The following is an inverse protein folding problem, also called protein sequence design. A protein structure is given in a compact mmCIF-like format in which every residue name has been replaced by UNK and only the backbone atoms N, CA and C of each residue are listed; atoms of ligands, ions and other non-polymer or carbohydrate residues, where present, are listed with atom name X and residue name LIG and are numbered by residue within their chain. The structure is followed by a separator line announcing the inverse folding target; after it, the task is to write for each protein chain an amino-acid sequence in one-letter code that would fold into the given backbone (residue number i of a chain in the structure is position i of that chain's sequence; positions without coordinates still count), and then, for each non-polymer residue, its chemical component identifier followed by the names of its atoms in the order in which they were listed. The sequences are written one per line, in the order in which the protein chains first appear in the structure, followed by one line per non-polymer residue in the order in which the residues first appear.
data_IF_891216983517
#
_entry.id   IF_891216983517
#
_cell.length_a   1.000
_cell.length_b   1.000
_cell.length_c   1.000
_cell.angle_alpha   90.00
_cell.angle_beta   90.00
_cell.angle_gamma   90.00
#
_symmetry.space_group_name_H-M   'P 1'
#
loop_
_entity.id
_entity.type
_entity.pdbx_description
1 polymer ?
#
# COMPACT_ATOMS: atom_id res chain seq x y z
N UNK A 1 -23.60 -10.78 -14.80
CA UNK A 1 -22.89 -10.78 -13.93
C UNK A 1 -21.54 -11.68 -13.85
N UNK A 2 -20.69 -11.00 -13.90
CA UNK A 2 -18.91 -10.96 -14.05
C UNK A 2 -18.37 -10.48 -12.35
N UNK A 3 -18.66 -10.96 -11.20
CA UNK A 3 -17.56 -10.26 -10.34
C UNK A 3 -17.95 -9.55 -8.81
N UNK A 4 -19.23 -11.02 -8.79
CA UNK A 4 -19.81 -10.60 -7.53
C UNK A 4 -19.01 -11.04 -6.26
N UNK A 5 -18.45 -12.12 -6.65
CA UNK A 5 -17.58 -12.97 -5.86
C UNK A 5 -16.05 -12.60 -5.86
N UNK A 6 -15.73 -12.22 -4.36
CA UNK A 6 -14.44 -12.03 -3.78
C UNK A 6 -13.33 -13.21 -4.55
N UNK A 7 -12.46 -12.87 -5.47
CA UNK A 7 -11.34 -13.69 -5.36
C UNK A 7 -10.54 -14.10 -4.09
N UNK A 8 -9.41 -14.84 -4.33
CA UNK A 8 -8.30 -14.69 -3.01
C UNK A 8 -7.41 -13.87 -3.46
N UNK A 9 -7.25 -13.18 -2.13
CA UNK A 9 -6.05 -11.94 -1.97
C UNK A 9 -4.95 -12.52 -1.85
N UNK A 10 -4.42 -11.39 -3.00
CA UNK A 10 -2.69 -11.34 -3.33
C UNK A 10 -1.83 -11.00 -1.75
N UNK A 11 -1.20 -11.94 -1.56
CA UNK A 11 0.17 -11.52 -0.52
C UNK A 11 0.92 -11.05 -0.59
N UNK A 12 2.11 -9.91 -0.49
CA UNK A 12 3.04 -9.67 -0.78
C UNK A 12 3.73 -9.33 0.93
N UNK A 13 5.40 -10.26 0.66
CA UNK A 13 5.44 -10.09 1.84
C UNK A 13 6.93 -8.85 1.30
N UNK A 14 7.00 -7.85 2.61
CA UNK A 14 7.84 -6.67 2.44
C UNK A 14 8.80 -6.73 3.39
N UNK A 15 9.65 -5.92 2.93
CA UNK A 15 10.73 -5.84 3.67
C UNK A 15 10.74 -4.82 4.64
N UNK A 16 11.40 -4.92 6.23
CA UNK A 16 11.02 -4.11 7.08
C UNK A 16 11.55 -2.51 6.96
N UNK A 17 10.06 -1.84 7.49
CA UNK A 17 10.71 -0.57 7.16
C UNK A 17 10.31 0.36 5.34
N UNK A 18 9.37 -0.71 4.84
CA UNK A 18 9.20 -0.72 3.23
C UNK A 18 7.75 0.71 4.16
N UNK A 19 6.95 0.69 4.46
CA UNK A 19 5.84 1.83 4.84
C UNK A 19 6.68 3.12 5.67
N UNK A 20 7.48 3.06 6.42
CA UNK A 20 8.50 4.49 6.69
C UNK A 20 8.94 4.77 5.79
N UNK A 21 9.64 4.01 4.55
CA UNK A 21 9.96 4.60 3.43
C UNK A 21 9.17 5.33 2.07
N UNK A 22 8.47 4.59 2.32
CA UNK A 22 6.86 4.84 1.58
C UNK A 22 6.17 6.08 1.75
N UNK A 23 6.16 6.43 3.27
CA UNK A 23 5.48 7.57 4.02
C UNK A 23 6.50 8.89 3.73
N UNK A 24 7.82 8.51 3.49
CA UNK A 24 8.84 9.53 3.42
C UNK A 24 8.38 10.12 2.17
N UNK A 25 9.00 9.08 0.74
CA UNK A 25 8.94 9.65 0.04
C UNK A 25 7.53 10.40 -0.48
N UNK A 26 6.28 9.87 0.07
CA UNK A 26 5.16 10.85 -0.30
C UNK A 26 5.27 12.16 0.88
N UNK A 27 6.40 12.29 1.29
CA UNK A 27 6.34 13.80 2.08
C UNK A 27 5.26 13.48 3.52
N UNK A 28 4.99 12.22 3.52
CA UNK A 28 3.65 12.41 4.59
C UNK A 28 4.52 11.16 6.07
N UNK A 29 5.56 11.51 6.25
CA UNK A 29 6.28 10.93 7.45
C UNK A 29 6.19 11.63 8.70
N UNK A 30 5.64 11.38 9.53
CA UNK A 30 4.87 11.74 10.93
C UNK A 30 4.21 12.83 11.07
N UNK A 31 3.35 13.65 12.20
CA UNK A 31 2.99 14.55 12.30
C UNK A 31 1.64 13.53 12.66
N UNK A 32 0.39 14.12 12.39
CA UNK A 32 -1.25 13.28 12.30
C UNK A 32 -1.34 12.31 11.41
N UNK A 33 -0.38 11.73 10.05
CA UNK A 33 -0.28 11.66 8.94
C UNK A 33 0.16 9.87 9.72
N UNK A 34 -1.16 9.03 8.87
CA UNK A 34 -1.13 7.55 9.42
C UNK A 34 -0.69 6.51 8.04
N UNK A 35 -0.45 5.79 7.99
CA UNK A 35 -0.38 4.56 6.70
C UNK A 35 -1.94 4.00 6.85
N UNK A 36 -2.33 4.53 5.64
CA UNK A 36 -4.14 3.74 5.63
C UNK A 36 -4.43 2.20 5.51
N UNK A 37 -4.64 1.54 5.68
CA UNK A 37 -4.96 0.20 6.39
C UNK A 37 -5.77 -0.49 5.28
N UNK A 38 -7.03 0.10 5.18
CA UNK A 38 -8.38 -0.18 3.77
C UNK A 38 -8.52 0.85 3.11
N UNK A 39 -8.52 0.33 1.53
CA UNK A 39 -9.12 1.42 0.49
C UNK A 39 -9.81 0.87 -0.54
N UNK A 40 -10.73 1.61 -0.56
CA UNK A 40 -11.30 0.92 -1.89
C UNK A 40 -11.06 1.27 -3.69
N UNK A 41 -9.79 1.60 -3.15
CA UNK A 41 -8.93 1.71 -4.48
C UNK A 41 -7.62 1.44 -4.03
N UNK A 42 -7.07 1.08 -5.24
CA UNK A 42 -5.76 0.62 -5.55
C UNK A 42 -4.02 1.46 -5.31
N UNK A 43 -4.29 2.81 -4.95
CA UNK A 43 -3.61 4.03 -4.93
C UNK A 43 -2.19 3.76 -3.98
N UNK A 44 -2.65 3.18 -2.65
CA UNK A 44 -1.60 3.13 -2.30
C UNK A 44 -1.11 1.99 -2.30
N UNK A 45 -1.63 0.40 -2.51
CA UNK A 45 -1.18 -0.82 -2.77
C UNK A 45 0.13 -0.55 -4.22
N UNK A 46 -0.63 -0.09 -5.13
CA UNK A 46 0.23 0.17 -6.46
C UNK A 46 1.40 1.32 -6.38
N UNK A 47 1.46 2.63 -5.56
CA UNK A 47 2.23 3.21 -5.14
C UNK A 47 3.82 2.57 -3.87
N UNK A 48 2.85 1.60 -3.33
CA UNK A 48 4.02 0.97 -2.45
C UNK A 48 4.97 -0.41 -3.23
N UNK A 49 4.32 -1.12 -3.98
CA UNK A 49 4.77 -1.42 -5.05
C UNK A 49 5.27 -1.13 -6.03
N UNK A 50 5.64 0.30 -6.72
CA UNK A 50 6.27 0.96 -7.23
C UNK A 50 7.57 1.04 -6.85
N UNK A 51 7.41 1.38 -5.58
CA UNK A 51 8.63 1.96 -4.55
C UNK A 51 9.58 0.31 -4.60
N UNK A 52 8.48 -0.68 -4.41
CA UNK A 52 9.85 -1.93 -4.10
C UNK A 52 10.58 -2.12 -5.27
N UNK A 53 9.56 -1.61 -6.70
CA UNK A 53 10.60 -1.98 -7.83
C UNK A 53 11.56 -1.34 -8.04
N UNK A 54 11.90 -0.26 -7.56
CA UNK A 54 12.47 0.66 -7.78
C UNK A 54 13.83 0.16 -6.82
#
# INVERSE_FOLDING_TARGET
YKGITLKEPTVHALKPGTFFSWMRERGKLGGQNKVPRLSNTRDYVDSILELIKK
#
